data_IF_043323012664
#
_entry.id   IF_043323012664
#
_cell.length_a   1.000
_cell.length_b   1.000
_cell.length_c   1.000
_cell.angle_alpha   90.00
_cell.angle_beta   90.00
_cell.angle_gamma   90.00
#
_symmetry.space_group_name_H-M   'P 1'
#
loop_
_entity.id
_entity.type
_entity.pdbx_description
1 polymer ?
#
# COMPACT_ATOMS: atom_id res chain seq x y z
N UNK A 1 -13.26 17.32 -26.34
CA UNK A 1 -11.54 16.66 -25.59
C UNK A 1 -10.92 17.22 -24.78
N UNK A 2 -10.68 17.50 -23.69
CA UNK A 2 -9.90 18.13 -23.12
C UNK A 2 -8.19 18.78 -23.26
N UNK A 3 -7.74 19.40 -23.02
CA UNK A 3 -6.30 19.64 -23.65
C UNK A 3 -5.37 18.27 -23.13
N UNK A 4 -5.68 17.89 -22.03
CA UNK A 4 -5.41 16.59 -20.93
C UNK A 4 -4.85 15.39 -22.07
N UNK A 5 -6.60 14.79 -22.31
CA UNK A 5 -6.51 13.54 -23.15
C UNK A 5 -5.63 14.16 -24.61
N UNK A 6 -5.85 14.92 -25.79
CA UNK A 6 -5.48 14.82 -26.62
C UNK A 6 -3.34 14.84 -26.58
N UNK A 7 -3.22 15.77 -25.27
CA UNK A 7 -1.56 15.60 -24.75
C UNK A 7 -1.42 14.02 -24.31
N UNK A 8 -1.72 13.27 -23.72
CA UNK A 8 -1.80 12.31 -23.62
C UNK A 8 -1.62 10.68 -24.41
N UNK A 9 -2.56 10.82 -25.33
CA UNK A 9 -3.04 9.93 -26.74
C UNK A 9 -1.69 10.60 -27.43
N UNK A 10 -1.29 11.56 -27.51
CA UNK A 10 -0.60 12.18 -28.32
C UNK A 10 0.93 12.44 -28.12
N UNK A 11 1.37 12.16 -27.24
CA UNK A 11 2.65 12.78 -26.34
C UNK A 11 4.04 12.72 -27.12
N UNK A 12 3.88 11.53 -28.18
CA UNK A 12 4.91 11.30 -28.74
C UNK A 12 6.63 10.89 -28.36
N UNK A 13 6.57 10.74 -26.79
CA UNK A 13 7.38 10.45 -26.19
C UNK A 13 7.54 8.69 -26.24
N UNK A 14 8.93 8.40 -26.41
CA UNK A 14 9.79 6.98 -26.15
C UNK A 14 9.79 6.85 -24.76
N UNK A 15 8.85 5.49 -24.76
CA UNK A 15 8.54 4.12 -23.07
C UNK A 15 9.29 3.32 -23.43
N UNK A 16 9.47 3.08 -24.53
CA UNK A 16 9.62 1.56 -24.68
C UNK A 16 11.26 0.91 -23.90
N UNK A 17 11.60 1.49 -23.26
CA UNK A 17 12.72 1.15 -22.21
C UNK A 17 12.29 0.86 -20.58
N UNK A 18 10.92 1.25 -20.75
CA UNK A 18 9.63 0.66 -19.55
C UNK A 18 9.91 -1.03 -19.22
N UNK A 19 9.63 -2.02 -20.48
CA UNK A 19 9.98 -2.93 -20.19
C UNK A 19 10.83 -3.60 -19.54
N UNK A 20 12.26 -3.09 -20.34
CA UNK A 20 13.03 -3.75 -19.93
C UNK A 20 13.50 -2.98 -18.22
N UNK A 21 13.61 -2.23 -17.46
CA UNK A 21 13.44 -1.22 -16.45
C UNK A 21 12.73 -2.47 -15.42
N UNK A 22 11.36 -2.60 -15.94
CA UNK A 22 10.15 -3.20 -14.86
C UNK A 22 10.99 -4.64 -14.92
N UNK A 23 11.15 -5.28 -16.21
CA UNK A 23 12.26 -6.35 -15.63
C UNK A 23 13.17 -6.57 -14.93
N UNK A 24 14.35 -5.70 -15.06
CA UNK A 24 15.54 -5.84 -14.49
C UNK A 24 15.20 -5.35 -12.75
N UNK A 25 14.20 -4.23 -12.19
CA UNK A 25 13.88 -4.13 -11.12
C UNK A 25 13.13 -5.49 -10.56
N UNK A 26 12.32 -6.47 -11.29
CA UNK A 26 11.49 -7.58 -10.59
C UNK A 26 12.34 -8.82 -10.70
N UNK A 27 13.52 -8.64 -11.62
CA UNK A 27 14.80 -9.57 -11.12
C UNK A 27 15.36 -9.35 -10.10
N UNK A 28 15.80 -8.44 -9.89
CA UNK A 28 16.35 -7.58 -8.94
C UNK A 28 15.50 -7.29 -7.79
N UNK A 29 14.61 -7.62 -6.84
CA UNK A 29 13.91 -7.13 -5.65
C UNK A 29 14.94 -7.06 -4.42
N UNK A 30 14.98 -5.82 -3.82
CA UNK A 30 15.22 -5.67 -1.95
C UNK A 30 14.32 -5.66 -1.30
N UNK A 31 13.83 -6.30 0.08
CA UNK A 31 13.64 -6.17 0.94
C UNK A 31 13.02 -4.68 1.71
N UNK A 32 11.95 -4.53 1.88
CA UNK A 32 11.99 -3.52 2.68
C UNK A 32 13.48 -2.60 3.79
N UNK A 33 13.95 -1.80 3.63
CA UNK A 33 14.41 -1.45 4.78
C UNK A 33 16.31 -1.58 4.01
N UNK A 34 16.39 -2.62 2.88
CA UNK A 34 17.59 -2.44 2.01
C UNK A 34 17.35 -2.64 1.00
N UNK A 35 17.02 -1.07 0.12
CA UNK A 35 16.68 -1.06 -1.31
C UNK A 35 17.58 -0.22 -1.55
N UNK A 36 19.07 -0.86 -1.89
CA UNK A 36 20.28 0.12 -1.82
C UNK A 36 20.21 -0.06 -3.17
N UNK A 37 20.07 -1.31 -4.27
CA UNK A 37 20.33 -1.32 -5.81
C UNK A 37 18.97 -0.37 -6.34
N UNK A 38 17.78 -0.86 -5.72
CA UNK A 38 16.79 0.14 -5.99
C UNK A 38 16.77 1.58 -6.12
N UNK A 39 17.33 1.82 -5.10
CA UNK A 39 17.49 3.49 -5.20
C UNK A 39 18.42 3.59 -6.03
N UNK A 40 19.21 3.47 -6.19
CA UNK A 40 20.38 3.37 -7.16
C UNK A 40 19.81 3.41 -9.19
N UNK A 41 19.11 2.51 -9.30
CA UNK A 41 18.30 2.32 -10.38
C UNK A 41 17.54 3.49 -10.66
N UNK A 42 16.45 3.49 -9.73
CA UNK A 42 15.95 4.84 -9.77
C UNK A 42 16.84 6.13 -10.07
N UNK A 43 17.57 6.40 -9.11
CA UNK A 43 18.71 7.88 -9.06
C UNK A 43 19.30 7.81 -10.82
N UNK A 44 19.59 6.79 -11.15
CA UNK A 44 20.03 6.58 -12.72
C UNK A 44 19.08 6.54 -13.94
N UNK A 45 17.73 6.24 -13.72
CA UNK A 45 17.15 7.29 -14.81
C UNK A 45 16.78 8.41 -14.34
N UNK A 46 16.74 9.13 -13.09
CA UNK A 46 16.03 10.17 -13.05
C UNK A 46 17.11 11.52 -13.73
N UNK A 47 18.83 10.91 -13.73
CA UNK A 47 19.64 11.62 -14.50
C UNK A 47 19.71 11.86 -15.81
N UNK A 48 18.47 11.20 -16.59
CA UNK A 48 17.77 11.71 -18.00
C UNK A 48 17.02 12.69 -17.86
N UNK A 49 16.22 13.06 -16.86
CA UNK A 49 15.57 14.28 -17.09
C UNK A 49 16.18 15.56 -16.30
N UNK A 50 15.63 16.14 -16.76
CA UNK A 50 16.22 17.95 -16.33
C UNK A 50 15.56 17.83 -14.52
N UNK A 51 15.83 17.77 -13.42
CA UNK A 51 14.68 17.99 -12.22
C UNK A 51 15.74 18.34 -11.29
N UNK A 52 15.26 18.85 -10.02
CA UNK A 52 16.34 18.01 -9.04
C UNK A 52 16.24 17.26 -8.16
N UNK A 53 16.87 16.39 -7.88
CA UNK A 53 16.93 15.45 -7.16
C UNK A 53 17.40 15.43 -5.70
N UNK A 54 16.40 14.92 -4.85
CA UNK A 54 17.15 14.77 -3.51
C UNK A 54 17.06 13.19 -2.83
N UNK A 55 18.50 13.41 -2.25
CA UNK A 55 18.40 11.49 -1.87
C UNK A 55 19.44 11.39 -1.23
N UNK A 56 19.63 10.73 0.17
CA UNK A 56 18.90 9.94 0.64
C UNK A 56 17.46 10.43 1.19
N UNK A 57 16.17 10.45 1.58
CA UNK A 57 15.34 10.38 2.89
C UNK A 57 14.61 9.24 3.22
N UNK A 58 14.43 9.50 4.41
CA UNK A 58 14.26 8.10 5.14
C UNK A 58 15.07 6.95 4.79
N UNK A 59 16.26 7.00 4.46
CA UNK A 59 17.07 5.74 4.30
C UNK A 59 16.87 5.76 3.20
N UNK A 60 16.32 5.20 2.46
CA UNK A 60 16.55 4.67 0.37
C UNK A 60 15.72 5.76 -0.86
N UNK A 61 14.65 6.69 0.38
CA UNK A 61 14.09 7.13 -0.65
C UNK A 61 14.68 8.23 -1.68
N UNK A 62 13.74 8.47 -2.82
CA UNK A 62 14.57 9.34 -3.57
C UNK A 62 13.31 10.06 -3.68
N UNK A 63 13.31 11.55 -4.21
CA UNK A 63 12.66 12.77 -4.68
C UNK A 63 13.10 13.25 -5.81
N UNK A 64 12.16 13.55 -6.39
CA UNK A 64 12.47 14.25 -8.12
C UNK A 64 11.44 15.49 -8.13
N UNK A 65 11.99 16.80 -7.99
CA UNK A 65 11.30 17.35 -8.47
C UNK A 65 11.49 18.25 -10.03
N UNK A 66 10.51 18.69 -10.62
CA UNK A 66 10.44 19.35 -12.09
C UNK A 66 9.50 20.58 -11.54
N UNK A 67 9.75 21.78 -12.22
CA UNK A 67 10.07 22.91 -11.73
C UNK A 67 9.67 23.31 -13.49
N UNK A 68 8.59 23.87 -14.04
CA UNK A 68 8.62 24.57 -15.06
C UNK A 68 7.80 25.89 -14.79
N UNK A 69 8.05 26.70 -15.96
CA UNK A 69 7.34 28.14 -16.40
C UNK A 69 7.19 29.20 -15.09
N UNK A 70 6.57 29.57 -14.68
CA UNK A 70 5.90 30.26 -13.23
C UNK A 70 5.94 29.75 -12.13
N UNK A 71 6.45 28.72 -12.06
CA UNK A 71 6.18 27.53 -10.82
C UNK A 71 6.02 27.84 -9.36
N UNK A 72 6.64 29.15 -9.41
CA UNK A 72 6.24 29.90 -7.89
C UNK A 72 5.01 30.48 -7.71
N UNK A 73 3.79 30.41 -9.30
CA UNK A 73 2.55 31.32 -9.00
C UNK A 73 1.30 29.98 -9.10
N UNK A 74 2.15 28.63 -9.29
CA UNK A 74 1.06 27.28 -10.12
C UNK A 74 1.52 26.42 -8.93
N UNK A 75 0.76 25.42 -9.25
CA UNK A 75 0.17 24.39 -8.13
C UNK A 75 1.55 23.55 -8.12
N UNK A 76 1.49 22.88 -7.09
CA UNK A 76 2.91 21.45 -6.79
C UNK A 76 1.63 20.46 -6.40
N UNK A 77 1.69 19.64 -7.42
CA UNK A 77 1.57 17.51 -6.99
C UNK A 77 2.28 16.89 -6.80
N UNK A 78 1.96 16.35 -5.98
CA UNK A 78 3.01 15.46 -5.71
C UNK A 78 2.45 13.92 -5.94
N UNK A 79 3.40 13.02 -7.12
CA UNK A 79 2.64 11.55 -7.09
C UNK A 79 3.96 10.62 -6.36
N UNK A 80 3.26 9.41 -5.67
CA UNK A 80 4.37 8.72 -5.20
C UNK A 80 4.53 7.36 -5.63
N UNK A 81 5.19 6.81 -5.64
CA UNK A 81 5.51 4.87 -6.32
C UNK A 81 6.29 4.67 -4.90
N UNK A 82 5.80 3.72 -4.24
CA UNK A 82 6.78 2.48 -3.60
C UNK A 82 7.77 1.65 -4.39
N UNK A 83 8.98 1.23 -3.80
CA UNK A 83 9.58 0.23 -4.30
C UNK A 83 10.38 -1.22 -3.61
N UNK A 84 9.82 -1.24 -2.75
CA UNK A 84 10.23 -2.56 -1.86
C UNK A 84 9.52 -3.59 -2.72
N UNK A 85 10.65 -5.05 -1.98
CA UNK A 85 9.97 -5.83 -2.14
C UNK A 85 9.57 -7.24 -0.90
N UNK A 86 9.16 -8.16 -1.14
CA UNK A 86 8.46 -9.53 0.08
C UNK A 86 9.55 -10.50 0.33
N UNK A 87 9.79 -11.23 1.34
CA UNK A 87 10.05 -12.32 1.74
C UNK A 87 8.99 -13.76 0.67
N UNK A 88 8.93 -13.70 -0.28
CA UNK A 88 7.75 -14.21 -1.07
C UNK A 88 8.42 -15.53 -2.43
N UNK A 89 8.54 -16.51 -2.46
CA UNK A 89 9.13 -17.53 -3.02
C UNK A 89 8.41 -16.93 -4.80
N UNK A 90 9.14 -16.42 -5.92
CA UNK A 90 8.70 -16.20 -6.91
C UNK A 90 8.40 -17.78 -7.76
N UNK A 91 6.60 -17.99 -8.09
CA UNK A 91 6.92 -19.53 -9.50
C UNK A 91 6.30 -18.59 -10.32
N UNK A 92 6.26 -17.58 -10.93
CA UNK A 92 5.94 -16.98 -12.74
C UNK A 92 6.20 -18.09 -13.18
N UNK A 93 7.58 -18.27 -13.88
CA UNK A 93 8.11 -19.01 -14.21
C UNK A 93 8.79 -17.92 -15.51
N UNK A 94 8.65 -17.02 -15.39
CA UNK A 94 9.16 -15.95 -16.40
C UNK A 94 10.79 -15.93 -16.53
N UNK A 95 11.16 -15.29 -17.80
CA UNK A 95 12.99 -15.92 -17.75
C UNK A 95 13.57 -14.89 -16.98
N UNK A 96 12.78 -14.11 -16.46
CA UNK A 96 13.69 -12.50 -15.80
C UNK A 96 12.78 -12.62 -14.16
N UNK A 97 12.13 -14.19 -14.17
CA UNK A 97 11.77 -14.41 -12.66
C UNK A 97 13.02 -13.81 -11.20
N UNK A 98 12.55 -13.69 -10.40
CA UNK A 98 13.56 -13.79 -9.34
C UNK A 98 14.28 -14.46 -8.64
N UNK A 99 15.53 -14.89 -8.53
CA UNK A 99 16.24 -15.98 -7.90
C UNK A 99 16.96 -15.31 -6.36
N UNK A 100 16.55 -14.20 -6.38
CA UNK A 100 17.34 -13.44 -5.40
C UNK A 100 16.82 -14.18 -3.62
N UNK A 101 18.32 -14.33 -2.89
CA UNK A 101 18.07 -14.54 -1.81
C UNK A 101 18.64 -13.53 -0.50
N UNK A 102 18.08 -13.28 0.49
CA UNK A 102 18.63 -12.26 1.56
C UNK A 102 17.96 -12.72 2.88
N UNK A 103 19.10 -12.65 3.55
CA UNK A 103 19.14 -12.94 5.36
C UNK A 103 17.86 -12.11 5.88
N UNK A 104 17.12 -12.55 6.77
CA UNK A 104 15.91 -11.85 7.48
C UNK A 104 15.61 -12.75 8.59
N UNK A 105 15.84 -11.89 9.89
CA UNK A 105 15.70 -12.32 10.80
C UNK A 105 16.58 -13.46 11.01
N UNK A 106 18.01 -13.68 11.16
CA UNK A 106 18.62 -15.08 10.72
C UNK A 106 18.26 -16.10 9.91
N UNK A 107 17.26 -15.97 9.38
CA UNK A 107 17.23 -17.06 7.91
C UNK A 107 17.14 -16.29 6.66
N UNK A 108 17.74 -17.49 5.55
CA UNK A 108 17.69 -16.94 4.30
C UNK A 108 16.24 -17.23 3.90
N UNK A 109 15.58 -15.72 3.30
CA UNK A 109 14.43 -16.08 2.33
C UNK A 109 14.48 -15.47 1.01
N UNK A 110 13.82 -15.84 0.49
CA UNK A 110 13.55 -15.73 -1.13
C UNK A 110 12.96 -14.37 -1.37
N UNK A 111 13.32 -13.43 -2.27
CA UNK A 111 13.02 -12.26 -2.36
C UNK A 111 12.19 -12.03 -3.73
N UNK A 112 10.80 -11.17 -4.21
CA UNK A 112 9.88 -11.10 -5.13
C UNK A 112 9.29 -9.77 -4.53
N UNK A 113 8.95 -9.24 -6.28
CA UNK A 113 7.77 -8.23 -6.07
C UNK A 113 6.93 -8.73 -6.26
N UNK A 114 6.29 -9.39 -4.86
CA UNK A 114 5.03 -9.98 -4.98
C UNK A 114 3.92 -8.83 -5.15
N UNK A 115 4.03 -7.78 -4.64
CA UNK A 115 2.92 -6.33 -4.36
C UNK A 115 3.05 -5.81 -5.76
N UNK A 116 3.92 -5.97 -6.84
CA UNK A 116 4.02 -4.76 -8.02
C UNK A 116 4.70 -3.49 -7.94
N UNK A 117 5.37 -3.56 -6.72
CA UNK A 117 6.36 -2.08 -6.41
C UNK A 117 7.66 -1.85 -7.44
N UNK A 118 7.80 -2.31 -8.42
CA UNK A 118 8.44 -2.50 -9.84
C UNK A 118 7.52 -1.86 -10.64
N UNK A 119 6.13 -1.94 -11.09
CA UNK A 119 5.35 -1.64 -12.17
C UNK A 119 4.77 -0.07 -11.98
N UNK A 120 5.02 0.18 -9.93
CA UNK A 120 4.95 1.64 -9.82
C UNK A 120 5.65 2.41 -9.91
N UNK A 121 7.16 1.92 -9.78
CA UNK A 121 8.28 2.34 -9.74
C UNK A 121 8.24 2.79 -11.72
N UNK A 122 8.24 1.62 -12.10
CA UNK A 122 8.28 2.02 -13.92
C UNK A 122 7.41 2.64 -14.48
N UNK A 123 6.17 2.84 -13.89
CA UNK A 123 5.36 3.89 -14.26
C UNK A 123 5.46 5.14 -13.48
N UNK A 124 6.08 5.68 -12.65
CA UNK A 124 6.03 7.18 -11.91
C UNK A 124 7.49 7.31 -13.01
N UNK A 125 8.14 6.77 -12.92
CA UNK A 125 9.75 6.66 -13.91
C UNK A 125 9.07 7.40 -15.43
N UNK A 126 7.96 6.62 -16.01
CA UNK A 126 7.70 6.93 -16.92
C UNK A 126 6.77 8.16 -17.28
N UNK A 127 5.73 8.46 -16.30
CA UNK A 127 5.39 9.86 -15.98
C UNK A 127 6.25 10.71 -16.11
N UNK A 128 7.40 10.59 -15.55
CA UNK A 128 8.47 11.51 -15.38
C UNK A 128 8.89 11.98 -16.69
N UNK A 129 9.60 10.88 -17.46
CA UNK A 129 9.38 11.22 -18.93
C UNK A 129 8.89 12.26 -19.57
N UNK A 130 7.24 11.77 -19.45
CA UNK A 130 6.09 12.24 -20.16
C UNK A 130 6.66 13.72 -19.85
N UNK A 131 6.15 13.86 -18.86
CA UNK A 131 6.14 15.49 -18.15
C UNK A 131 7.51 16.33 -18.55
N UNK A 132 8.75 15.39 -18.42
CA UNK A 132 9.71 16.07 -18.87
C UNK A 132 9.70 16.57 -20.03
N UNK A 133 9.51 15.74 -21.34
CA UNK A 133 9.23 15.92 -22.86
C UNK A 133 8.63 16.96 -23.27
N UNK A 134 7.11 17.07 -22.02
CA UNK A 134 5.80 17.91 -22.50
C UNK A 134 6.21 19.02 -21.42
N UNK A 135 7.32 19.30 -21.15
CA UNK A 135 7.23 21.02 -20.49
C UNK A 135 6.38 22.31 -21.25
N UNK A 136 6.94 22.34 -22.85
CA UNK A 136 5.85 22.84 -23.50
C UNK A 136 4.27 22.84 -23.01
N UNK A 137 3.60 21.99 -22.37
CA UNK A 137 2.82 21.88 -22.25
C UNK A 137 1.80 22.08 -21.01
N UNK A 138 2.96 22.12 -19.68
CA UNK A 138 2.54 22.30 -18.29
C UNK A 138 3.34 23.43 -17.55
N UNK A 139 2.47 23.92 -16.28
CA UNK A 139 3.33 24.82 -15.75
C UNK A 139 3.54 24.60 -14.14
N UNK A 140 3.81 24.86 -13.23
CA UNK A 140 4.09 24.59 -11.96
C UNK A 140 4.69 23.37 -11.50
N UNK A 141 5.04 22.67 -10.22
CA UNK A 141 5.42 22.10 -9.69
C UNK A 141 5.23 20.63 -9.67
N UNK A 142 6.25 19.33 -10.11
CA UNK A 142 5.78 18.20 -9.93
C UNK A 142 6.82 17.59 -9.30
N UNK A 143 6.48 16.82 -8.27
CA UNK A 143 7.30 16.15 -7.26
C UNK A 143 6.72 14.39 -7.33
N UNK A 144 8.26 13.78 -8.08
CA UNK A 144 8.20 12.39 -8.49
C UNK A 144 8.50 12.15 -6.42
N UNK A 145 7.84 11.60 -6.17
CA UNK A 145 8.62 10.37 -4.69
C UNK A 145 8.73 9.23 -4.54
N UNK A 146 9.49 8.33 -4.78
CA UNK A 146 9.73 7.26 -4.86
C UNK A 146 10.04 6.75 -3.57
N UNK A 147 9.65 5.84 -2.44
CA UNK A 147 9.30 5.47 -1.26
C UNK A 147 9.26 4.15 -0.81
N UNK A 148 10.53 3.88 -0.01
CA UNK A 148 11.34 2.37 0.37
C UNK A 148 10.08 2.01 1.48
N UNK A 149 10.10 0.59 1.94
CA UNK A 149 9.82 0.17 3.09
C UNK A 149 8.10 0.67 3.68
N UNK A 150 7.42 0.30 2.76
CA UNK A 150 6.35 0.34 2.18
C UNK A 150 5.24 -0.82 2.95
N UNK A 151 5.82 -1.92 2.65
CA UNK A 151 5.39 -3.28 2.65
C UNK A 151 5.63 -3.54 4.50
N UNK A 152 6.48 -2.75 5.47
CA UNK A 152 6.76 -3.07 6.81
C UNK A 152 6.05 -1.96 7.50
N UNK A 153 5.03 -0.88 6.56
CA UNK A 153 4.34 0.64 6.88
C UNK A 153 5.75 1.55 7.59
N UNK A 154 7.07 1.56 7.27
CA UNK A 154 7.95 2.29 7.95
C UNK A 154 8.27 3.12 7.17
N UNK A 155 8.24 3.25 5.47
CA UNK A 155 8.83 4.34 4.79
C UNK A 155 7.98 5.60 4.79
N UNK A 156 7.26 5.74 5.05
CA UNK A 156 6.25 6.85 5.02
C UNK A 156 6.87 7.80 6.52
N UNK A 157 6.65 6.92 7.24
CA UNK A 157 7.51 7.71 8.33
C UNK A 157 8.84 8.06 8.77
N UNK A 158 9.55 7.34 8.10
CA UNK A 158 10.91 7.24 7.74
C UNK A 158 11.17 9.18 7.41
N UNK A 159 10.81 8.79 6.09
CA UNK A 159 10.91 10.31 5.30
C UNK A 159 10.38 11.30 5.65
N UNK A 160 8.84 11.23 6.81
CA UNK A 160 8.47 12.26 7.56
C UNK A 160 9.30 12.96 8.39
N UNK A 161 9.97 11.87 9.41
CA UNK A 161 11.17 12.17 10.38
C UNK A 161 11.81 12.57 9.85
N UNK A 162 12.70 12.24 9.08
CA UNK A 162 14.06 12.79 8.02
C UNK A 162 14.10 14.52 7.28
N UNK A 163 12.32 15.18 7.54
CA UNK A 163 12.02 16.49 7.24
C UNK A 163 11.87 16.38 5.53
N UNK A 164 11.02 15.31 5.16
CA UNK A 164 10.33 15.69 4.24
C UNK A 164 9.51 16.95 3.95
N UNK A 165 9.04 17.19 4.84
CA UNK A 165 7.89 18.94 4.70
C UNK A 165 8.89 20.36 5.12
N UNK A 166 10.34 19.54 4.64
CA UNK A 166 11.55 21.30 4.59
C UNK A 166 12.36 20.98 3.41
N UNK A 167 12.14 19.79 2.98
CA UNK A 167 13.38 19.19 1.55
C UNK A 167 12.09 19.72 0.32
N UNK A 168 11.05 19.79 0.72
CA UNK A 168 10.31 19.62 -0.69
C UNK A 168 8.69 20.86 -0.36
N UNK A 169 8.69 21.59 -1.51
CA UNK A 169 7.79 22.33 -1.13
C UNK A 169 6.14 21.62 -1.28
N UNK A 170 5.58 22.06 -0.52
CA UNK A 170 4.65 21.83 0.24
C UNK A 170 3.23 21.88 -1.03
N UNK A 171 2.78 20.08 -0.84
CA UNK A 171 1.85 19.86 -2.29
C UNK A 171 0.72 20.44 -2.26
N UNK A 172 -0.30 21.03 -3.13
CA UNK A 172 -1.47 21.33 -3.01
C UNK A 172 -2.67 19.93 -3.59
N UNK A 173 -1.52 18.84 -4.15
CA UNK A 173 -2.40 17.90 -3.98
C UNK A 173 -1.30 16.49 -3.74
N UNK A 174 -1.39 15.34 -3.33
CA UNK A 174 -0.89 14.20 -3.27
C UNK A 174 -1.74 13.47 -4.10
N UNK A 175 -0.96 12.42 -4.49
CA UNK A 175 -1.19 11.13 -5.61
C UNK A 175 -0.46 9.81 -5.20
N UNK A 176 -1.18 8.26 -5.39
CA UNK A 176 -0.49 7.36 -5.37
C UNK A 176 -1.46 6.54 -6.08
N UNK A 177 -1.12 5.40 -6.34
CA UNK A 177 -1.71 4.54 -7.06
C UNK A 177 -0.91 3.16 -6.89
N UNK A 178 -1.67 2.04 -7.06
CA UNK A 178 -1.40 0.31 -6.66
C UNK A 178 -1.52 -0.67 -7.82
N UNK A 179 -0.91 -1.93 -8.51
CA UNK A 179 -1.65 -2.40 -9.00
C UNK A 179 -2.11 -3.56 -8.30
N UNK A 180 -3.16 -4.38 -8.49
CA UNK A 180 -4.19 -5.20 -7.88
C UNK A 180 -4.47 -5.99 -8.76
N UNK A 181 -5.62 -6.95 -8.76
CA UNK A 181 -6.19 -8.17 -9.17
C UNK A 181 -7.58 -7.08 -10.06
N UNK A 182 -7.51 -7.45 -11.23
CA UNK A 182 -8.65 -6.92 -12.16
C UNK A 182 -8.23 -6.80 -13.44
N UNK A 183 -8.65 -6.95 -14.47
CA UNK A 183 -8.54 -6.52 -15.96
C UNK A 183 -7.63 -5.48 -16.12
N UNK A 184 -6.67 -6.10 -16.71
CA UNK A 184 -5.50 -5.36 -16.91
C UNK A 184 -5.49 -4.02 -17.57
N UNK A 185 -5.05 -2.78 -16.76
CA UNK A 185 -4.96 -1.35 -17.94
C UNK A 185 -6.07 -0.52 -17.53
N UNK A 186 -7.39 -1.84 -16.62
CA UNK A 186 -8.37 -0.71 -16.02
C UNK A 186 -8.03 0.51 -14.70
N UNK A 187 -8.46 1.60 -14.97
CA UNK A 187 -8.28 2.38 -13.71
C UNK A 187 -9.38 2.52 -12.80
N UNK A 188 -8.94 2.00 -11.68
CA UNK A 188 -10.50 2.41 -10.91
C UNK A 188 -10.09 3.13 -9.35
N UNK A 189 -10.82 4.24 -9.26
CA UNK A 189 -11.20 5.00 -8.42
C UNK A 189 -12.43 5.28 -7.83
N UNK A 190 -12.11 5.96 -6.74
CA UNK A 190 -13.52 6.31 -5.93
C UNK A 190 -13.37 7.59 -4.90
N UNK A 191 -14.30 8.07 -4.38
CA UNK A 191 -14.11 8.93 -3.35
C UNK A 191 -14.48 8.48 -1.86
N UNK A 192 -14.17 9.49 -0.95
CA UNK A 192 -14.09 8.64 0.22
C UNK A 192 -13.32 7.03 1.04
N UNK A 193 -13.12 6.24 1.53
CA UNK A 193 -12.52 5.31 2.48
C UNK A 193 -12.25 4.28 0.77
N UNK A 194 -10.95 4.16 0.47
CA UNK A 194 -10.62 3.38 -0.39
C UNK A 194 -10.06 2.21 -0.17
N UNK A 195 -9.04 2.34 1.17
CA UNK A 195 -7.99 1.04 1.76
C UNK A 195 -8.71 1.33 3.33
N UNK A 196 -8.65 0.01 4.17
CA UNK A 196 -8.92 0.02 5.19
C UNK A 196 -7.95 0.37 6.17
N UNK A 197 -8.40 1.09 7.16
CA UNK A 197 -7.14 1.35 8.43
C UNK A 197 -6.65 -0.01 9.23
N UNK A 198 -5.60 -0.01 9.85
CA UNK A 198 -5.13 -1.26 10.65
C UNK A 198 -4.47 -0.90 11.82
N UNK A 199 -4.69 -1.95 12.24
CA UNK A 199 -3.89 -1.69 13.86
C UNK A 199 -3.52 -3.49 14.16
N UNK A 200 -2.68 -3.46 14.60
CA UNK A 200 -2.22 -4.54 15.23
C UNK A 200 -2.24 -5.01 17.08
N UNK A 201 -2.39 -5.87 17.85
CA UNK A 201 -2.56 -5.56 19.02
C UNK A 201 -1.96 -7.43 19.48
N UNK A 202 -1.04 -6.46 20.58
CA UNK A 202 -0.43 -7.96 21.34
C UNK A 202 -0.65 -7.79 22.82
N UNK A 203 -1.59 -8.96 23.05
CA UNK A 203 -2.19 -9.43 23.81
C UNK A 203 -0.90 -10.12 24.42
N UNK A 204 -0.71 -9.60 25.96
CA UNK A 204 0.19 -10.94 27.23
C UNK A 204 -1.28 -11.22 28.15
N UNK A 205 -1.22 -12.32 28.60
CA UNK A 205 -1.38 -12.75 29.71
C UNK A 205 -0.89 -13.80 30.62
N UNK A 206 -0.45 -13.65 31.87
CA UNK A 206 -0.04 -14.24 32.64
C UNK A 206 -0.58 -14.80 33.91
N UNK A 207 -0.60 -16.28 33.81
CA UNK A 207 -1.04 -17.34 34.41
C UNK A 207 -0.21 -18.10 35.29
N UNK A 208 -0.64 -19.00 35.94
CA UNK A 208 0.56 -19.74 36.90
C UNK A 208 0.27 -20.71 36.57
N UNK A 209 1.94 -21.34 36.52
CA UNK A 209 2.60 -22.78 35.99
C UNK A 209 2.06 -23.83 36.83
N UNK A 210 1.73 -24.75 36.11
CA UNK A 210 1.98 -26.22 36.96
C UNK A 210 2.32 -27.44 35.97
N UNK A 211 1.98 -28.80 36.57
CA UNK A 211 2.50 -29.70 35.98
C UNK A 211 0.93 -30.27 35.51
N UNK A 212 1.11 -30.82 34.48
CA UNK A 212 -0.11 -31.03 33.78
C UNK A 212 -1.02 -32.41 34.54
N UNK A 213 -0.59 -32.78 35.27
CA UNK A 213 -1.35 -33.28 35.64
C UNK A 213 -1.99 -33.22 37.18
N UNK A 214 -1.81 -31.72 37.44
CA UNK A 214 -2.66 -30.99 38.82
C UNK A 214 -2.67 -29.62 38.36
N UNK A 215 -3.90 -29.80 37.17
CA UNK A 215 -4.53 -28.23 36.72
C UNK A 215 -5.22 -27.35 37.58
N UNK A 216 -5.64 -27.99 38.63
CA UNK A 216 -5.88 -27.47 40.19
C UNK A 216 -4.92 -26.37 40.68
N UNK A 217 -3.69 -26.47 40.56
CA UNK A 217 -3.05 -26.09 41.11
C UNK A 217 -2.32 -24.57 39.95
N UNK A 218 -2.82 -24.41 38.69
CA UNK A 218 -2.38 -23.67 37.92
C UNK A 218 -3.44 -22.95 37.84
N UNK A 219 -2.98 -21.38 37.38
CA UNK A 219 -4.20 -20.52 36.59
C UNK A 219 -3.55 -20.64 34.89
N UNK A 220 -4.54 -21.45 33.95
CA UNK A 220 -3.97 -21.82 33.14
C UNK A 220 -4.38 -20.47 31.85
N UNK A 221 -3.31 -20.30 31.24
CA UNK A 221 -3.24 -18.36 30.79
C UNK A 221 -3.01 -19.45 29.14
N UNK A 222 -3.16 -20.58 28.88
CA UNK A 222 -3.56 -21.67 27.74
C UNK A 222 -5.19 -21.30 27.15
N UNK A 223 -5.78 -21.93 28.68
CA UNK A 223 -7.30 -21.73 28.80
C UNK A 223 -7.77 -20.44 28.27
N UNK A 224 -7.62 -19.28 29.06
CA UNK A 224 -7.66 -17.93 28.87
C UNK A 224 -8.02 -17.62 27.38
N UNK A 225 -6.42 -18.04 27.09
CA UNK A 225 -6.31 -17.06 25.30
C UNK A 225 -7.00 -17.90 24.99
N UNK A 226 -7.28 -19.28 24.55
CA UNK A 226 -8.36 -20.16 23.71
C UNK A 226 -10.00 -19.70 23.91
N UNK A 227 -10.29 -19.56 25.28
CA UNK A 227 -11.66 -18.71 25.56
C UNK A 227 -11.81 -17.24 24.61
N UNK A 228 -10.75 -16.45 24.95
CA UNK A 228 -10.97 -14.68 24.22
C UNK A 228 -10.77 -15.05 22.74
N UNK A 229 -10.00 -16.02 22.17
CA UNK A 229 -10.10 -16.35 20.76
C UNK A 229 -11.25 -16.67 20.31
N UNK A 230 -11.71 -17.85 21.14
CA UNK A 230 -13.83 -17.83 20.60
C UNK A 230 -14.62 -16.34 21.06
N UNK A 231 -14.16 -15.81 22.02
CA UNK A 231 -15.11 -14.43 22.37
C UNK A 231 -14.95 -13.78 21.16
N UNK A 232 -13.82 -12.96 20.60
CA UNK A 232 -13.89 -12.57 19.81
C UNK A 232 -14.10 -12.61 18.67
N UNK A 233 -14.50 -13.66 17.91
CA UNK A 233 -15.54 -13.39 17.02
C UNK A 233 -16.75 -13.03 16.96
N UNK A 234 -17.18 -13.30 18.66
CA UNK A 234 -18.61 -12.49 18.46
C UNK A 234 -18.31 -10.95 18.69
N UNK A 235 -17.48 -10.05 18.51
CA UNK A 235 -17.39 -8.95 18.61
C UNK A 235 -17.91 -8.30 17.22
N UNK A 236 -17.53 -8.84 15.94
CA UNK A 236 -17.90 -8.23 14.55
C UNK A 236 -19.57 -8.59 14.35
N UNK A 237 -19.90 -9.94 13.93
CA UNK A 237 -20.99 -10.41 14.37
C UNK A 237 -22.31 -9.87 15.44
N UNK A 238 -21.95 -9.57 16.80
CA UNK A 238 -22.78 -8.88 17.50
C UNK A 238 -23.23 -7.47 17.80
N UNK A 239 -21.70 -6.55 17.91
CA UNK A 239 -21.19 -5.29 18.09
C UNK A 239 -21.05 -4.43 17.05
N UNK A 240 -20.86 -4.22 16.25
CA UNK A 240 -20.53 -4.19 14.43
C UNK A 240 -22.26 -4.15 13.58
N UNK A 241 -22.07 -3.04 13.74
CA UNK A 241 -23.52 -2.87 12.46
C UNK A 241 -23.16 -4.05 10.98
N UNK A 242 -24.63 -4.59 10.82
CA UNK A 242 -24.06 -5.02 9.29
C UNK A 242 -23.95 -4.17 8.19
N UNK A 243 -24.22 -2.79 8.66
CA UNK A 243 -23.55 -2.36 7.47
C UNK A 243 -22.70 -1.39 7.20
N UNK A 244 -21.86 -1.70 8.41
CA UNK A 244 -20.15 -1.65 8.82
C UNK A 244 -19.51 -2.65 8.60
N UNK A 245 -17.81 -2.36 8.50
CA UNK A 245 -16.96 -3.36 8.26
C UNK A 245 -16.13 -3.19 9.13
N UNK A 246 -15.85 -4.33 9.48
CA UNK A 246 -14.59 -4.37 10.72
C UNK A 246 -14.41 -6.09 10.47
N UNK A 247 -12.63 -6.43 10.74
CA UNK A 247 -12.26 -7.48 10.41
C UNK A 247 -11.40 -7.84 11.92
N UNK A 248 -11.69 -8.25 12.74
CA UNK A 248 -10.54 -8.60 14.06
C UNK A 248 -10.09 -10.52 13.63
N UNK A 249 -8.78 -10.54 13.45
CA UNK A 249 -8.26 -11.78 13.14
C UNK A 249 -7.14 -12.35 14.39
N UNK A 250 -7.00 -13.16 14.37
CA UNK A 250 -6.02 -13.87 15.53
C UNK A 250 -4.85 -14.36 14.46
N UNK A 251 -3.42 -13.72 14.26
CA UNK A 251 -2.44 -14.24 13.31
C UNK A 251 -1.54 -14.92 14.26
N UNK A 252 -2.00 -14.91 15.51
CA UNK A 252 -0.32 -15.37 16.67
C UNK A 252 -1.01 -15.78 17.76
N UNK A 253 -1.19 -16.78 18.24
CA UNK A 253 -1.73 -17.95 19.80
C UNK A 253 -0.16 -18.79 20.18
N UNK A 254 0.11 -18.36 21.25
CA UNK A 254 1.73 -19.06 21.35
C UNK A 254 1.43 -18.99 22.97
N UNK A 255 1.63 -20.06 23.52
CA UNK A 255 1.44 -20.97 25.00
C UNK A 255 2.35 -21.94 25.25
N UNK A 256 3.06 -22.24 26.21
CA UNK A 256 3.66 -23.45 26.36
C UNK A 256 4.92 -23.63 25.15
N UNK A 257 5.35 -24.50 25.79
CA UNK A 257 5.95 -25.54 25.17
C UNK A 257 6.26 -27.23 25.35
N UNK A 258 5.75 -27.42 26.26
CA UNK A 258 5.82 -29.02 26.74
C UNK A 258 4.51 -29.42 27.00
N UNK A 259 4.30 -30.97 26.51
CA UNK A 259 3.30 -31.85 26.88
C UNK A 259 2.71 -32.26 28.35
N UNK A 260 3.20 -31.95 29.30
CA UNK A 260 2.91 -32.57 30.73
C UNK A 260 3.03 -30.67 31.65
N UNK A 261 3.57 -29.75 31.58
CA UNK A 261 3.19 -28.13 31.80
C UNK A 261 2.58 -27.31 31.37
N UNK A 262 1.99 -26.65 32.06
CA UNK A 262 0.82 -25.89 32.12
C UNK A 262 1.54 -24.52 32.16
N UNK A 263 1.69 -23.69 30.88
CA UNK A 263 2.60 -22.29 30.98
C UNK A 263 1.78 -21.51 32.04
N UNK A 264 3.12 -20.17 32.02
CA UNK A 264 2.93 -19.07 33.00
C UNK A 264 2.45 -18.32 32.39
N UNK A 265 1.91 -18.33 30.91
CA UNK A 265 2.26 -17.14 29.70
C UNK A 265 1.31 -17.54 28.47
N UNK A 266 0.45 -16.64 28.32
CA UNK A 266 0.36 -17.12 26.65
C UNK A 266 0.29 -15.61 26.45
N UNK A 267 0.48 -15.87 25.05
CA UNK A 267 0.77 -14.34 23.87
C UNK A 267 -0.55 -14.14 23.11
N UNK A 268 -1.00 -13.41 22.57
CA UNK A 268 -2.03 -12.90 21.34
C UNK A 268 -1.99 -12.21 20.54
N UNK A 269 -1.44 -12.48 18.98
CA UNK A 269 -1.33 -11.02 18.03
C UNK A 269 -2.91 -10.72 17.23
N UNK A 270 -3.32 -9.91 17.53
CA UNK A 270 -4.33 -9.68 16.62
C UNK A 270 -4.31 -8.72 15.19
N UNK A 271 -5.18 -9.07 14.35
CA UNK A 271 -4.84 -7.54 13.15
C UNK A 271 -6.28 -7.27 13.20
N UNK A 272 -6.42 -6.11 13.09
CA UNK A 272 -7.77 -5.27 13.20
C UNK A 272 -7.76 -4.49 11.84
N UNK A 273 -9.15 -4.63 11.14
CA UNK A 273 -9.53 -3.33 9.98
C UNK A 273 -10.57 -3.03 9.91
N UNK A 274 -10.78 -1.70 9.52
CA UNK A 274 -12.18 -0.90 9.62
C UNK A 274 -11.64 0.55 8.83
N UNK A 275 -12.80 0.89 8.22
CA UNK A 275 -13.13 1.90 7.92
C UNK A 275 -13.34 2.95 8.16
N UNK A 276 -13.98 3.34 9.22
CA UNK A 276 -14.05 4.77 10.53
C UNK A 276 -13.86 4.07 11.93
N UNK A 277 -13.33 5.29 12.52
CA UNK A 277 -13.03 5.79 13.91
C UNK A 277 -13.89 4.81 14.98
N UNK A 278 -15.36 5.54 14.46
CA UNK A 278 -16.11 5.01 15.48
C UNK A 278 -16.62 3.69 15.49
N UNK A 279 -15.94 2.41 14.43
CA UNK A 279 -15.88 1.18 14.64
C UNK A 279 -14.91 0.50 15.53
N UNK A 280 -13.90 1.05 15.14
CA UNK A 280 -12.43 1.44 15.21
C UNK A 280 -12.39 1.39 17.11
N UNK A 281 -12.89 2.72 17.59
CA UNK A 281 -13.30 3.10 19.12
C UNK A 281 -13.93 2.02 19.74
N UNK A 282 -15.25 0.76 18.77
CA UNK A 282 -16.25 0.16 19.21
C UNK A 282 -15.57 -1.18 19.79
N UNK A 283 -14.58 -1.81 18.06
CA UNK A 283 -14.15 -2.74 18.51
C UNK A 283 -13.05 -2.92 19.72
N UNK A 284 -11.96 -2.04 19.33
CA UNK A 284 -11.14 -1.78 20.93
C UNK A 284 -11.97 -2.07 22.32
N UNK A 285 -12.60 -1.17 22.17
CA UNK A 285 -13.48 -1.58 23.84
C UNK A 285 -14.23 -2.58 23.98
N UNK A 286 -14.61 -3.54 23.11
CA UNK A 286 -14.92 -5.26 22.85
C UNK A 286 -13.65 -5.66 23.23
N UNK A 287 -12.90 -5.41 22.38
CA UNK A 287 -11.54 -6.56 22.73
C UNK A 287 -10.88 -6.18 24.02
N UNK A 288 -10.80 -4.95 24.52
CA UNK A 288 -10.17 -4.98 26.06
C UNK A 288 -11.09 -5.90 26.99
N UNK A 289 -12.82 -5.15 27.13
CA UNK A 289 -13.39 -5.73 27.58
C UNK A 289 -13.68 -7.79 27.70
N UNK A 290 -13.50 -8.07 26.51
CA UNK A 290 -13.17 -9.43 26.14
C UNK A 290 -12.37 -9.74 27.02
N UNK A 291 -11.20 -9.44 26.75
CA UNK A 291 -9.54 -9.75 27.41
C UNK A 291 -9.54 -9.73 29.18
N UNK A 292 -10.12 -8.73 29.51
CA UNK A 292 -10.30 -8.14 31.13
C UNK A 292 -11.49 -9.46 31.44
N UNK A 293 -12.58 -9.36 30.84
CA UNK A 293 -13.55 -10.42 31.01
C UNK A 293 -13.20 -12.22 31.45
N UNK A 294 -12.36 -12.25 30.30
CA UNK A 294 -12.15 -13.93 30.38
C UNK A 294 -11.44 -14.22 31.17
N UNK A 295 -10.21 -13.21 31.58
CA UNK A 295 -8.87 -13.19 32.73
C UNK A 295 -9.53 -13.16 34.02
N UNK A 296 -10.48 -11.88 34.27
CA UNK A 296 -11.69 -12.30 35.61
C UNK A 296 -11.50 -13.43 35.90
N UNK A 297 -12.78 -13.85 34.45
CA UNK A 297 -13.38 -15.61 34.98
C UNK A 297 -12.41 -16.16 35.30
N UNK A 298 -11.60 -16.51 34.59
CA UNK A 298 -10.48 -17.64 35.18
C UNK A 298 -9.10 -17.30 36.15
N UNK A 299 -9.84 -16.29 36.80
CA UNK A 299 -9.17 -15.77 38.33
C UNK A 299 -7.48 -15.71 38.01
N UNK A 300 -7.09 -15.07 36.91
CA UNK A 300 -6.14 -14.50 36.58
C UNK A 300 -5.91 -12.91 37.25
N UNK A 301 -4.36 -13.21 38.29
CA UNK A 301 -4.19 -12.43 38.93
C UNK A 301 -3.98 -10.98 38.59
N UNK A 302 -3.09 -10.97 37.66
CA UNK A 302 -2.45 -9.54 36.70
C UNK A 302 -3.53 -8.85 35.71
N UNK A 303 -3.26 -7.75 35.57
CA UNK A 303 -3.58 -7.28 34.40
C UNK A 303 -3.50 -7.75 33.55
N UNK A 304 -4.08 -8.09 32.41
CA UNK A 304 -3.45 -8.48 30.73
C UNK A 304 -2.48 -7.15 30.35
N UNK A 305 -1.60 -7.14 29.53
CA UNK A 305 -0.75 -6.25 28.80
C UNK A 305 -1.72 -6.31 27.77
N UNK A 306 -2.18 -4.77 27.21
CA UNK A 306 -2.84 -4.95 25.34
C UNK A 306 -1.63 -3.54 25.38
N UNK A 307 -0.70 -3.75 24.20
CA UNK A 307 -0.05 -2.74 23.13
C UNK A 307 -0.30 -2.50 21.87
N UNK A 308 -0.66 -1.41 21.37
CA UNK A 308 -1.00 -1.15 19.83
C UNK A 308 0.12 -0.97 19.28
N UNK A 309 0.28 -1.77 18.00
CA UNK A 309 1.33 -1.20 17.25
C UNK A 309 1.10 -1.61 15.70
N UNK A 310 2.06 -1.34 14.85
CA UNK A 310 1.47 -1.59 13.16
C UNK A 310 0.28 -0.78 12.88
N UNK A 311 -0.17 0.94 13.25
CA UNK A 311 -0.58 1.50 12.65
C UNK A 311 -0.53 2.06 11.05
N UNK A 312 -2.03 1.65 10.78
CA UNK A 312 -1.90 2.19 8.97
C UNK A 312 -3.12 3.06 8.62
N UNK A 313 -2.83 3.93 8.40
CA UNK A 313 -4.25 5.24 8.23
C UNK A 313 -4.87 4.65 7.36
N UNK A 314 -6.01 5.36 7.58
CA UNK A 314 -7.48 5.12 6.51
C UNK A 314 -6.91 5.41 5.17
N UNK A 315 -6.88 5.06 4.08
CA UNK A 315 -6.68 5.60 3.05
C UNK A 315 -8.03 6.29 2.68
N UNK A 316 -8.52 7.49 3.02
CA UNK A 316 -9.74 8.50 2.64
C UNK A 316 -9.39 9.31 1.34
N UNK A 317 -10.21 8.80 0.25
CA UNK A 317 -9.65 10.12 -0.86
C UNK A 317 -10.46 11.18 -0.54
N UNK A 318 -10.13 12.14 -0.55
CA UNK A 318 -10.55 13.92 -0.63
C UNK A 318 -11.58 13.41 -1.94
N UNK A 319 -12.60 14.22 -1.93
CA UNK A 319 -14.15 13.86 -2.59
C UNK A 319 -13.73 15.50 -3.25
N UNK A 320 -13.43 16.49 -3.16
CA UNK A 320 -12.81 17.12 -3.76
C UNK A 320 -11.98 17.10 -4.75
N UNK A 321 -10.85 16.29 -5.07
CA UNK A 321 -9.61 16.20 -5.67
C UNK A 321 -10.18 15.04 -6.47
N UNK A 322 -11.22 13.71 -6.23
CA UNK A 322 -11.64 13.19 -6.68
C UNK A 322 -12.68 13.49 -7.80
N UNK A 323 -13.51 14.32 -7.33
CA UNK A 323 -14.46 14.80 -8.18
C UNK A 323 -13.55 15.97 -9.63
N UNK A 324 -12.84 16.18 -9.37
CA UNK A 324 -11.78 17.22 -10.24
C UNK A 324 -10.76 16.31 -11.21
N UNK A 325 -10.74 14.86 -10.68
CA UNK A 325 -9.56 13.96 -11.36
C UNK A 325 -10.56 13.13 -12.21
N UNK A 326 -11.38 12.46 -11.37
CA UNK A 326 -12.45 11.72 -12.10
C UNK A 326 -12.88 11.85 -13.72
N UNK A 327 -13.75 12.79 -13.98
CA UNK A 327 -13.72 13.59 -15.12
C UNK A 327 -12.28 13.04 -16.31
N UNK A 328 -11.88 13.61 -15.91
CA UNK A 328 -10.27 13.24 -17.31
C UNK A 328 -9.70 11.81 -17.30
N UNK A 329 -9.96 11.01 -15.50
CA UNK A 329 -10.35 9.74 -15.95
C UNK A 329 -11.08 9.19 -16.73
N UNK A 330 -12.24 9.32 -16.98
CA UNK A 330 -13.28 9.36 -18.01
C UNK A 330 -12.79 9.07 -19.24
N UNK A 331 -12.77 10.45 -19.75
CA UNK A 331 -12.24 10.73 -20.84
C UNK A 331 -10.86 10.09 -21.45
N UNK A 332 -9.98 10.03 -20.98
CA UNK A 332 -8.69 9.53 -21.30
C UNK A 332 -8.79 7.64 -21.36
N UNK A 333 -9.43 7.28 -20.54
CA UNK A 333 -9.58 5.53 -20.32
C UNK A 333 -11.02 5.28 -20.74
N UNK A 334 -12.37 5.58 -20.66
CA UNK A 334 -13.56 5.66 -21.46
C UNK A 334 -14.10 4.35 -20.38
N UNK A 335 -14.70 3.50 -21.28
CA UNK A 335 -14.18 2.32 -19.98
C UNK A 335 -13.35 1.64 -19.39
N UNK A 336 -12.70 1.83 -19.64
CA UNK A 336 -11.88 1.35 -18.41
C UNK A 336 -11.47 2.14 -17.14
N UNK A 337 -12.24 3.69 -17.42
CA UNK A 337 -12.37 4.26 -15.87
C UNK A 337 -13.64 4.02 -15.27
N UNK A 338 -13.22 2.97 -14.15
CA UNK A 338 -14.27 2.22 -13.46
C UNK A 338 -14.52 2.78 -11.71
N UNK A 339 -15.52 2.85 -11.38
CA UNK A 339 -15.76 2.86 -9.49
C UNK A 339 -15.02 1.39 -9.16
N UNK A 340 -14.13 2.20 -8.69
CA UNK A 340 -13.14 0.49 -7.30
C UNK A 340 -14.48 0.25 -6.34
N UNK A 341 -14.20 -0.54 -5.91
CA UNK A 341 -14.91 -0.95 -4.78
C UNK A 341 -13.41 -0.84 -3.45
N UNK A 342 -14.34 -0.53 -2.02
CA UNK A 342 -13.31 -0.63 -0.65
C UNK A 342 -12.08 -1.94 -0.83
N UNK A 343 -10.86 -1.97 -0.63
CA UNK A 343 -10.16 -2.66 -0.42
C UNK A 343 -9.66 -2.72 1.02
N UNK A 344 -9.85 -4.24 1.50
CA UNK A 344 -9.13 -4.31 2.56
C UNK A 344 -8.37 -4.55 2.86
N UNK A 345 -7.20 -3.94 2.35
CA UNK A 345 -5.86 -4.12 2.46
C UNK A 345 -5.34 -2.28 3.25
N UNK A 346 -4.73 -2.17 4.33
CA UNK A 346 -3.97 -0.96 4.08
C UNK A 346 -2.47 -0.55 3.50
N UNK A 347 -2.15 0.53 4.27
CA UNK A 347 -1.05 1.28 3.15
C UNK A 347 -0.67 2.65 3.91
N UNK A 348 0.45 3.09 4.11
CA UNK A 348 1.36 4.09 4.45
C UNK A 348 1.43 5.29 3.55
N UNK A 349 0.94 5.30 2.65
CA UNK A 349 0.66 6.39 1.98
C UNK A 349 0.54 7.81 2.52
N UNK A 350 -0.70 7.61 2.71
CA UNK A 350 -1.64 8.04 3.37
C UNK A 350 -1.09 9.53 4.89
N UNK A 351 0.25 8.92 5.42
CA UNK A 351 1.39 9.13 6.44
C UNK A 351 1.55 10.66 5.59
N UNK A 352 1.72 10.48 4.27
CA UNK A 352 2.96 11.64 3.98
C UNK A 352 1.85 12.72 3.49
N UNK A 353 0.84 12.54 2.82
CA UNK A 353 -0.52 14.03 2.47
C UNK A 353 -0.76 14.41 3.63
N UNK A 354 -1.21 13.54 5.14
CA UNK A 354 -1.50 14.36 6.18
C UNK A 354 -0.39 14.82 6.96
N UNK A 355 1.06 14.53 7.04
CA UNK A 355 2.07 15.42 7.90
C UNK A 355 2.06 16.46 6.80
N UNK A 356 1.62 16.57 5.31
CA UNK A 356 2.34 17.70 4.55
C UNK A 356 0.74 18.65 4.29
N UNK A 357 -0.18 18.41 5.86
CA UNK A 357 -1.48 18.78 5.43
C UNK A 357 -1.76 19.31 3.40
N UNK A 358 -1.93 18.09 2.91
CA UNK A 358 -2.53 18.25 1.63
C UNK A 358 -3.93 17.16 1.48
N UNK A 359 -4.45 17.79 0.60
CA UNK A 359 -5.55 16.49 0.07
C UNK A 359 -5.07 15.52 -1.12
N UNK A 360 -5.48 14.27 -1.20
CA UNK A 360 -5.16 13.19 -1.50
C UNK A 360 -5.89 12.26 -2.48
N UNK A 361 -5.65 11.90 -3.53
CA UNK A 361 -6.04 11.00 -4.24
C UNK A 361 -5.51 9.66 -4.39
N UNK A 362 -5.86 8.01 -4.05
CA UNK A 362 -5.17 7.21 -4.20
C UNK A 362 -6.03 6.37 -5.49
N UNK A 363 -5.85 5.44 -6.17
CA UNK A 363 -6.68 4.46 -6.92
C UNK A 363 -5.65 3.54 -7.31
N UNK A 364 -6.35 2.43 -8.27
CA UNK A 364 -6.28 1.15 -8.18
C UNK A 364 -5.80 0.68 -9.49
N UNK A 365 -5.06 0.02 -10.21
CA UNK A 365 -4.52 -0.69 -11.70
C UNK A 365 -4.72 -1.65 -12.16
N UNK A 366 -5.67 -2.07 -12.77
CA UNK A 366 -5.98 -3.69 -12.84
C UNK A 366 -4.58 -4.26 -13.62
N UNK A 367 -4.79 -5.43 -12.79
CA UNK A 367 -3.28 -6.42 -13.49
C UNK A 367 -3.58 -7.46 -14.36
N UNK A 368 -4.54 -8.31 -14.05
CA UNK A 368 -4.46 -9.69 -14.60
C UNK A 368 -4.96 -9.41 -15.68
N UNK A 369 -4.34 -10.28 -16.93
CA UNK A 369 -4.56 -10.36 -18.41
C UNK A 369 -6.31 -10.54 -18.71
N UNK A 370 -6.78 -9.21 -19.73
CA UNK A 370 -8.11 -9.61 -19.45
C UNK A 370 -9.14 -10.65 -19.93
N UNK A 371 -8.53 -11.45 -20.52
CA UNK A 371 -8.98 -13.27 -20.79
C UNK A 371 -8.97 -13.68 -19.42
N UNK A 372 -8.15 -13.38 -18.95
CA UNK A 372 -7.77 -14.72 -17.81
C UNK A 372 -9.51 -14.15 -16.56
N UNK A 373 -9.08 -12.61 -16.20
CA UNK A 373 -9.95 -11.53 -15.14
C UNK A 373 -11.62 -12.52 -15.89
N UNK A 374 -12.25 -12.25 -17.19
CA UNK A 374 -13.14 -12.22 -17.68
C UNK A 374 -13.45 -13.85 -17.42
N UNK A 375 -12.58 -14.84 -17.85
CA UNK A 375 -13.21 -16.13 -17.24
C UNK A 375 -13.47 -16.24 -15.82
N UNK A 376 -12.64 -16.48 -14.83
CA UNK A 376 -12.30 -16.43 -13.75
C UNK A 376 -13.81 -15.50 -13.01
N UNK A 377 -13.97 -14.82 -13.34
CA UNK A 377 -15.22 -13.67 -13.03
C UNK A 377 -16.94 -14.51 -13.49
N UNK A 378 -16.60 -15.14 -14.91
CA UNK A 378 -18.07 -15.80 -15.73
C UNK A 378 -17.73 -16.85 -14.80
N UNK A 379 -16.77 -17.96 -14.07
CA UNK A 379 -17.16 -18.66 -13.52
C UNK A 379 -17.25 -18.74 -11.85
N UNK A 380 -17.21 -17.56 -11.51
CA UNK A 380 -17.28 -17.52 -10.15
C UNK A 380 -16.10 -17.82 -9.13
N UNK A 381 -15.18 -17.76 -9.39
CA UNK A 381 -13.82 -18.21 -9.42
C UNK A 381 -12.65 -17.20 -9.04
N UNK A 382 -12.86 -15.82 -8.85
CA UNK A 382 -11.71 -14.79 -8.78
C UNK A 382 -10.37 -15.41 -7.77
N UNK A 383 -11.02 -15.63 -6.83
CA UNK A 383 -10.52 -16.26 -5.32
C UNK A 383 -9.20 -16.92 -5.73
N UNK A 384 -9.81 -17.77 -6.56
CA UNK A 384 -9.23 -19.15 -6.83
C UNK A 384 -8.36 -19.42 -8.05
N UNK A 385 -8.39 -18.44 -9.01
CA UNK A 385 -7.93 -18.67 -10.58
C UNK A 385 -7.15 -17.49 -10.85
N UNK A 386 -7.39 -16.50 -9.77
CA UNK A 386 -6.54 -14.99 -9.95
C UNK A 386 -5.52 -14.96 -8.89
N UNK A 387 -4.19 -14.66 -9.66
CA UNK A 387 -3.14 -14.73 -8.25
C UNK A 387 -3.11 -12.73 -7.86
N UNK A 388 -3.30 -12.95 -6.83
CA UNK A 388 -3.23 -11.84 -5.60
C UNK A 388 -1.85 -11.73 -5.19
N UNK A 389 -1.86 -9.94 -5.21
CA UNK A 389 -0.73 -9.28 -4.24
C UNK A 389 -0.60 -10.39 -3.12
N UNK A 390 1.12 -10.63 -3.11
CA UNK A 390 1.77 -11.17 -2.23
C UNK A 390 1.54 -13.14 -2.24
N UNK A 391 1.16 -13.46 -3.20
CA UNK A 391 1.11 -14.69 -4.29
C UNK A 391 2.23 -14.12 -4.99
N UNK A 392 3.29 -15.83 -4.77
CA UNK A 392 4.33 -16.44 -5.66
C UNK A 392 4.32 -16.12 -7.26
N UNK A 393 3.28 -16.08 -7.38
CA UNK A 393 2.36 -16.47 -9.22
C UNK A 393 1.80 -14.77 -9.82
N UNK A 394 1.93 -13.62 -8.22
CA UNK A 394 1.20 -12.74 -9.01
C UNK A 394 2.44 -12.10 -9.98
N UNK A 395 1.70 -11.60 -11.05
CA UNK A 395 2.60 -11.24 -12.30
C UNK A 395 1.56 -9.90 -13.13
N UNK A 396 1.72 -8.78 -12.99
CA UNK A 396 0.83 -7.85 -13.53
C UNK A 396 1.31 -8.00 -15.31
N UNK A 397 0.22 -7.98 -15.95
CA UNK A 397 0.31 -7.99 -17.33
C UNK A 397 1.20 -6.88 -18.01
N UNK A 398 2.34 -6.78 -18.56
CA UNK A 398 2.66 -5.83 -18.67
C UNK A 398 2.50 -4.59 -19.39
N UNK A 399 2.08 -4.61 -20.06
CA UNK A 399 1.98 -3.58 -21.39
C UNK A 399 0.57 -2.95 -21.25
N UNK A 400 -0.46 -3.42 -20.76
CA UNK A 400 -1.69 -2.71 -20.08
C UNK A 400 -1.56 -2.15 -19.28
N UNK A 401 -1.22 -2.55 -18.27
CA UNK A 401 -0.58 -2.14 -17.09
C UNK A 401 0.38 -0.92 -16.83
N UNK A 402 1.30 -0.89 -17.38
CA UNK A 402 2.26 0.28 -17.28
C UNK A 402 1.84 1.25 -18.38
N UNK A 403 1.02 1.11 -19.27
CA UNK A 403 0.75 2.25 -20.00
C UNK A 403 -0.23 3.25 -19.23
N UNK A 404 -1.53 2.23 -18.60
CA UNK A 404 -2.59 2.45 -18.31
C UNK A 404 -1.88 3.66 -16.57
N UNK A 405 -0.83 3.10 -15.70
CA UNK A 405 -0.44 3.63 -14.51
C UNK A 405 0.22 4.67 -15.20
N UNK A 406 1.42 4.59 -16.34
CA UNK A 406 2.11 5.94 -16.29
C UNK A 406 0.79 7.21 -16.78
N UNK A 407 0.16 6.78 -17.82
CA UNK A 407 -0.91 7.41 -18.04
C UNK A 407 -1.61 8.19 -17.29
N UNK A 408 -2.14 7.34 -16.09
CA UNK A 408 -3.16 7.77 -14.76
C UNK A 408 -2.35 8.60 -14.00
N UNK A 409 -1.57 8.37 -14.17
CA UNK A 409 0.15 9.43 -12.87
C UNK A 409 -0.28 10.99 -13.28
N UNK A 410 0.16 10.68 -15.08
CA UNK A 410 0.60 11.73 -15.56
C UNK A 410 -1.01 12.78 -15.78
N UNK A 411 -2.04 12.47 -15.99
CA UNK A 411 -3.28 12.64 -16.00
C UNK A 411 -3.72 13.32 -14.61
N UNK A 412 -3.90 12.50 -13.90
CA UNK A 412 -3.60 13.10 -12.38
C UNK A 412 -2.95 14.55 -11.67
N UNK A 413 -1.99 14.21 -12.32
CA UNK A 413 -0.90 15.65 -11.91
C UNK A 413 -1.50 16.98 -12.75
N UNK A 414 -1.38 16.09 -14.01
CA UNK A 414 -1.83 17.34 -15.21
C UNK A 414 -3.38 17.79 -14.94
N UNK A 415 -3.77 17.26 -14.01
CA UNK A 415 -5.15 18.11 -13.58
C UNK A 415 -5.26 18.78 -12.74
N UNK A 416 -4.32 18.72 -12.27
CA UNK A 416 -4.00 20.10 -11.42
C UNK A 416 -2.78 21.41 -11.90
N UNK A 417 -1.79 21.16 -12.45
CA UNK A 417 -0.40 21.99 -12.96
C UNK A 417 -1.27 22.27 -14.31
N UNK A 418 -2.65 21.82 -14.63
CA UNK A 418 -2.54 22.47 -15.99
C UNK A 418 -2.36 22.36 -17.28
N UNK A 419 -3.14 22.50 -18.46
CA UNK A 419 -2.51 22.58 -19.71
C UNK A 419 -2.29 23.82 -20.54
N UNK A 420 -0.75 24.11 -20.69
CA UNK A 420 -0.98 25.43 -21.62
C UNK A 420 -1.96 25.55 -22.92
N UNK A 421 -2.98 26.24 -22.79
CA UNK A 421 -3.45 26.62 -24.01
C UNK A 421 -2.80 27.32 -25.67
N UNK A 422 -1.89 26.50 -26.09
CA UNK A 422 -1.52 27.34 -27.49
C UNK A 422 -2.43 28.55 -28.12
N UNK A 423 -2.22 29.57 -27.41
CA UNK A 423 -2.85 30.75 -28.53
C UNK A 423 -1.90 30.53 -29.77
N UNK A 424 -2.92 30.01 -30.99
CA UNK A 424 -2.46 30.25 -32.18
C UNK A 424 -2.15 31.81 -32.17
N UNK A 425 -1.19 32.34 -32.46
CA UNK A 425 -0.83 33.63 -33.05
C UNK A 425 -1.21 33.40 -34.51
#
# INVERSE_FOLDING_TARGET
MSHISDLLRNHGVDLSWQESLYQDLHEHPELSGFETETSRTILSQLNRFDCEVISPVGGYGVIAIFRNGDHENHPVALMRADFDGLPVKETTGVPWASTRIRPLDGTNVPVMHACGHDMHTTALLGACALLDERRDAWQGTFIALFQPSEENARGANAMIADGLAQKIPRPDVCFSQHVVPGPAGAVMSRPGAALAACDSIDIRIRGRSAHGSMPHNSIDPTYVAAMIVVRLQGIVGREVSPEEFAVISVGTLQSGNSNNTIPSEARLVLNCRFYNDKVKKRIYRAIERVVKGECMASGIEHEPVIEYFAHGELTDNDVDVFAKVRPVFDEVFGPESVTADRWTASEDFPNIPLALNSPYLYWTIGATPAGDWARAVAADRVAQDVPANHMGDFLPDFEPTVKSATTAAAAAVLTYLGVRSHRKV
#
